data_IF_607528883781
#
_entry.id   IF_607528883781
#
_cell.length_a   1.000
_cell.length_b   1.000
_cell.length_c   1.000
_cell.angle_alpha   90.00
_cell.angle_beta   90.00
_cell.angle_gamma   90.00
#
_symmetry.space_group_name_H-M   'P 1'
#
loop_
_entity.id
_entity.type
_entity.pdbx_description
1 polymer ?
#
# COMPACT_ATOMS: atom_id res chain seq x y z
N UNK A 1 41.43 14.39 17.87
CA UNK A 1 39.66 15.48 17.96
C UNK A 1 38.78 14.40 16.69
N UNK A 2 38.85 13.33 17.10
CA UNK A 2 37.80 12.53 16.01
C UNK A 2 35.82 12.22 17.06
N UNK A 3 35.70 12.48 17.66
CA UNK A 3 34.54 12.15 18.17
C UNK A 3 33.40 13.35 17.54
N UNK A 4 33.18 13.91 17.15
CA UNK A 4 32.36 15.06 16.98
C UNK A 4 31.50 14.78 15.33
N UNK A 5 32.24 14.04 14.58
CA UNK A 5 31.80 13.48 13.30
C UNK A 5 31.09 12.52 13.28
N UNK A 6 30.83 11.54 14.05
CA UNK A 6 29.91 10.76 14.01
C UNK A 6 28.29 10.50 14.42
N UNK A 7 28.35 12.22 15.67
CA UNK A 7 26.97 12.42 16.35
C UNK A 7 26.10 12.83 14.79
N UNK A 8 26.74 13.26 14.14
CA UNK A 8 25.95 14.41 12.59
C UNK A 8 25.20 13.11 11.91
N UNK A 9 25.97 12.42 11.69
CA UNK A 9 25.29 11.37 10.76
C UNK A 9 24.19 10.51 11.24
N UNK A 10 24.33 10.08 12.47
CA UNK A 10 23.20 9.64 13.42
C UNK A 10 21.78 10.44 13.10
N UNK A 11 22.02 11.56 13.56
CA UNK A 11 20.36 12.58 13.14
C UNK A 11 20.15 12.77 11.61
N UNK A 12 20.67 13.11 10.86
CA UNK A 12 20.39 12.34 9.33
C UNK A 12 19.58 11.65 9.00
N UNK A 13 20.38 10.37 9.79
CA UNK A 13 19.27 9.08 9.29
C UNK A 13 18.26 9.06 10.06
N UNK A 14 17.79 9.58 11.22
CA UNK A 14 16.82 9.39 11.70
C UNK A 14 15.97 10.28 11.02
N UNK A 15 15.74 11.05 11.16
CA UNK A 15 15.17 12.17 10.14
C UNK A 15 14.37 11.54 8.59
N UNK A 16 15.41 10.83 8.05
CA UNK A 16 14.97 10.15 6.64
C UNK A 16 13.51 8.94 7.17
N UNK A 17 13.22 8.60 8.54
CA UNK A 17 12.75 7.30 8.69
C UNK A 17 11.31 7.99 9.17
N UNK A 18 11.05 9.66 9.48
CA UNK A 18 9.92 10.39 9.92
C UNK A 18 9.06 10.26 8.80
N UNK A 19 9.30 10.31 7.28
CA UNK A 19 8.31 10.40 6.72
C UNK A 19 7.40 9.39 5.96
N UNK A 20 7.20 8.60 6.16
CA UNK A 20 6.54 7.38 5.70
C UNK A 20 5.21 8.23 6.19
N UNK A 21 4.48 9.34 5.69
CA UNK A 21 2.95 9.87 5.36
C UNK A 21 2.20 7.73 5.30
N UNK A 22 1.90 8.17 6.48
CA UNK A 22 0.47 6.85 6.48
C UNK A 22 -0.49 6.36 4.89
N UNK A 23 0.23 6.26 4.22
CA UNK A 23 -0.23 5.79 2.85
C UNK A 23 -1.81 4.88 3.36
N UNK A 24 -2.66 5.48 3.40
CA UNK A 24 -4.24 4.56 3.05
C UNK A 24 -4.05 3.86 2.19
N UNK A 25 -4.12 2.49 1.72
CA UNK A 25 -4.18 1.43 0.48
C UNK A 25 -5.98 1.28 0.72
N UNK A 26 -6.62 0.75 -0.53
CA UNK A 26 -8.09 0.50 -0.94
C UNK A 26 -7.55 -0.54 -2.05
N UNK A 27 -8.40 -1.97 -1.90
CA UNK A 27 -8.38 -2.59 -3.24
C UNK A 27 -10.06 -2.66 -3.74
N UNK A 28 -10.36 -2.33 -5.38
CA UNK A 28 -11.19 -1.93 -5.83
C UNK A 28 -11.17 -3.00 -6.81
N UNK A 29 -11.97 -3.85 -6.73
CA UNK A 29 -12.84 -5.26 -7.25
C UNK A 29 -13.89 -4.80 -8.27
N UNK A 30 -13.70 -4.91 -9.21
CA UNK A 30 -14.82 -5.14 -10.78
C UNK A 30 -14.82 -7.07 -10.98
N UNK A 31 -16.13 -7.27 -10.70
CA UNK A 31 -16.52 -8.72 -10.56
C UNK A 31 -17.36 -8.74 -11.99
N UNK A 32 -16.75 -9.21 -13.07
CA UNK A 32 -17.54 -9.92 -14.04
C UNK A 32 -18.95 -10.73 -14.04
N UNK A 33 -19.91 -10.83 -13.52
CA UNK A 33 -20.41 -11.70 -13.20
C UNK A 33 -21.52 -11.96 -14.45
N UNK A 34 -21.45 -13.26 -14.88
CA UNK A 34 -22.44 -14.23 -16.07
C UNK A 34 -24.00 -13.71 -16.29
N UNK A 35 -24.30 -13.30 -14.74
CA UNK A 35 -25.84 -12.86 -14.58
C UNK A 35 -26.65 -11.65 -14.41
N UNK A 36 -25.65 -10.50 -14.47
CA UNK A 36 -26.34 -9.58 -13.90
C UNK A 36 -25.44 -7.59 -13.95
N UNK A 37 -24.35 -7.83 -14.80
CA UNK A 37 -23.12 -6.48 -15.07
C UNK A 37 -21.86 -6.63 -14.10
N UNK A 38 -20.99 -5.76 -14.13
CA UNK A 38 -19.95 -5.35 -13.88
C UNK A 38 -20.64 -4.65 -12.23
N UNK A 39 -19.79 -5.80 -10.77
CA UNK A 39 -20.32 -5.71 -10.09
C UNK A 39 -19.01 -5.00 -9.30
N UNK A 40 -18.63 -3.37 -8.32
CA UNK A 40 -17.67 -3.29 -7.52
C UNK A 40 -17.65 -3.29 -6.36
N UNK A 41 -16.10 -4.03 -5.80
CA UNK A 41 -16.27 -4.19 -4.76
C UNK A 41 -15.30 -3.77 -4.01
N UNK A 42 -15.29 -2.98 -2.92
CA UNK A 42 -13.72 -1.81 -1.94
C UNK A 42 -14.19 -2.66 -1.04
N UNK A 43 -12.16 -2.97 -0.74
CA UNK A 43 -11.94 -2.93 0.65
C UNK A 43 -10.96 -2.42 0.81
N UNK A 44 -11.32 -1.97 2.18
CA UNK A 44 -10.38 -1.33 2.94
C UNK A 44 -8.99 -1.92 3.61
N UNK A 45 -7.51 -1.82 2.63
CA UNK A 45 -6.37 -2.38 3.43
C UNK A 45 -5.77 -2.20 4.16
N UNK A 46 -5.91 -0.58 5.20
CA UNK A 46 -5.62 -0.06 5.82
C UNK A 46 -4.34 0.64 5.82
N UNK A 47 -3.46 1.04 6.99
CA UNK A 47 -1.79 1.34 6.94
C UNK A 47 -0.74 0.00 7.03
N UNK A 48 -0.85 -0.25 5.71
CA UNK A 48 0.07 -1.36 5.78
C UNK A 48 1.45 -0.85 4.51
N UNK A 49 2.34 -1.92 4.71
CA UNK A 49 3.51 -1.75 3.49
C UNK A 49 2.59 -1.61 2.09
N UNK A 50 3.34 -0.79 1.80
CA UNK A 50 2.77 -0.90 -0.22
C UNK A 50 2.79 -1.95 -0.91
N UNK A 51 4.18 -2.74 -0.88
CA UNK A 51 4.06 -3.93 -1.28
C UNK A 51 2.91 -5.12 -0.45
N UNK A 52 2.91 -5.11 0.71
CA UNK A 52 2.11 -6.20 1.45
C UNK A 52 0.22 -5.26 1.12
N UNK A 53 0.24 -4.37 0.62
CA UNK A 53 -1.15 -3.45 -0.25
C UNK A 53 -1.16 -4.06 -1.37
N UNK A 54 -0.42 -4.50 -2.11
CA UNK A 54 -0.40 -4.99 -3.75
C UNK A 54 -0.58 -6.31 -3.69
N UNK A 55 0.34 -7.15 -2.62
CA UNK A 55 0.11 -9.01 -2.69
C UNK A 55 -1.22 -9.16 -2.15
N UNK A 56 -2.38 -8.63 -0.99
CA UNK A 56 -3.34 -8.70 -1.13
C UNK A 56 -4.50 -7.54 -1.75
N UNK A 57 -4.19 -7.17 -2.21
CA UNK A 57 -5.62 -6.56 -3.62
C UNK A 57 -5.02 -7.47 -4.91
N UNK A 58 -4.16 -8.03 -5.28
CA UNK A 58 -3.71 -8.71 -6.46
C UNK A 58 -4.18 -10.41 -5.87
N UNK A 59 -4.49 -11.15 -4.43
CA UNK A 59 -4.51 -12.15 -3.86
C UNK A 59 -5.96 -12.03 -4.48
N UNK A 60 -7.03 -11.11 -4.24
CA UNK A 60 -8.58 -11.29 -4.77
C UNK A 60 -8.67 -11.04 -6.17
N UNK A 61 -8.01 -11.06 -7.26
CA UNK A 61 -8.08 -11.18 -8.48
C UNK A 61 -7.98 -12.64 -9.09
N UNK A 62 -9.05 -12.65 -9.68
CA UNK A 62 -9.62 -14.27 -10.08
C UNK A 62 -9.93 -14.17 -11.51
N UNK A 63 -9.96 -15.19 -12.63
CA UNK A 63 -10.91 -14.94 -13.90
C UNK A 63 -11.47 -14.11 -13.91
N UNK A 64 -12.50 -14.28 -13.21
CA UNK A 64 -14.08 -13.23 -13.22
C UNK A 64 -13.68 -12.02 -12.48
N UNK A 65 -12.84 -11.81 -11.78
CA UNK A 65 -12.61 -10.44 -10.77
C UNK A 65 -11.74 -9.96 -11.11
N UNK A 66 -11.46 -8.71 -11.84
CA UNK A 66 -9.96 -7.56 -11.91
C UNK A 66 -9.76 -6.92 -10.83
N UNK A 67 -8.70 -6.75 -9.93
CA UNK A 67 -8.92 -5.64 -8.96
C UNK A 67 -8.04 -4.75 -9.14
N UNK A 68 -7.88 -3.59 -8.63
CA UNK A 68 -7.10 -2.20 -8.66
C UNK A 68 -6.59 -1.61 -7.48
N UNK A 69 -5.38 -1.66 -6.86
CA UNK A 69 -5.43 -0.94 -5.90
C UNK A 69 -5.16 0.70 -5.88
N UNK A 70 -6.04 1.28 -4.89
CA UNK A 70 -5.87 2.92 -4.55
C UNK A 70 -4.65 3.19 -3.27
N UNK A 71 -4.24 4.17 -3.96
CA UNK A 71 -3.74 5.31 -2.53
C UNK A 71 -4.66 6.36 -2.35
N UNK A 72 -5.10 6.37 -1.04
CA UNK A 72 -5.96 7.27 -0.35
C UNK A 72 -4.85 8.63 0.15
#
# INVERSE_FOLDING_TARGET
MVKLLNIALLFTLLAATSCRRDKFYTCMCSTTNPAGGPGYDSHKLGRIPKQQAYDMCRAKTSATTECIMQVQ
#
